data_IF_108010399247
#
_entry.id   IF_108010399247
#
_cell.length_a   1.000
_cell.length_b   1.000
_cell.length_c   1.000
_cell.angle_alpha   90.00
_cell.angle_beta   90.00
_cell.angle_gamma   90.00
#
_symmetry.space_group_name_H-M   'P 1'
#
loop_
_entity.id
_entity.type
_entity.pdbx_description
1 polymer ?
#
# COMPACT_ATOMS: atom_id res chain seq x y z
N UNK A 1 8.25 -9.86 -22.15
CA UNK A 1 8.11 -10.87 -21.35
C UNK A 1 7.04 -10.08 -20.64
N UNK A 2 5.88 -11.03 -19.96
CA UNK A 2 4.87 -10.33 -19.43
C UNK A 2 4.93 -10.92 -17.99
N UNK A 3 4.54 -10.39 -16.90
CA UNK A 3 4.68 -10.51 -15.57
C UNK A 3 3.12 -10.34 -14.80
N UNK A 4 2.35 -11.84 -14.25
CA UNK A 4 1.82 -11.43 -13.33
C UNK A 4 2.21 -11.10 -11.85
N UNK A 5 1.66 -9.73 -12.04
CA UNK A 5 1.93 -8.99 -10.24
C UNK A 5 0.59 -10.05 -9.32
N UNK A 6 0.68 -10.03 -8.10
CA UNK A 6 -0.57 -10.41 -7.44
C UNK A 6 -0.09 -9.79 -5.93
N UNK A 7 -1.00 -9.27 -5.15
CA UNK A 7 -0.77 -8.20 -4.02
C UNK A 7 -1.72 -8.38 -3.15
N UNK A 8 -1.71 -8.93 -1.97
CA UNK A 8 -2.37 -9.11 -0.71
C UNK A 8 -1.90 -8.93 0.67
N UNK A 9 -1.21 -7.96 0.61
CA UNK A 9 -0.56 -7.42 1.68
C UNK A 9 -1.22 -7.11 2.71
N UNK A 10 -2.81 -6.53 2.46
CA UNK A 10 -3.58 -5.95 2.98
C UNK A 10 -5.10 -6.11 3.23
N UNK A 11 -5.73 -5.08 2.86
CA UNK A 11 -7.27 -5.16 2.41
C UNK A 11 -7.78 -4.91 1.01
N UNK A 12 -6.52 -4.84 0.62
CA UNK A 12 -6.72 -5.07 -1.32
C UNK A 12 -6.73 -6.32 -1.71
N UNK A 13 -7.11 -7.01 -3.07
CA UNK A 13 -6.79 -8.21 -3.79
C UNK A 13 -6.16 -7.33 -4.62
N UNK A 14 -5.30 -7.35 -5.54
CA UNK A 14 -4.93 -6.82 -6.57
C UNK A 14 -4.10 -7.78 -7.64
N UNK A 15 -4.54 -7.95 -9.03
CA UNK A 15 -3.43 -8.66 -9.84
C UNK A 15 -3.33 -7.45 -11.30
N UNK A 16 -1.66 -7.21 -11.48
CA UNK A 16 -1.57 -6.67 -12.84
C UNK A 16 -0.77 -7.65 -13.77
N UNK A 17 -1.23 -7.41 -14.99
CA UNK A 17 -0.09 -7.41 -16.01
C UNK A 17 0.41 -6.82 -16.85
N UNK A 18 1.98 -6.76 -16.39
CA UNK A 18 3.16 -5.73 -16.98
C UNK A 18 4.10 -6.33 -18.09
N UNK A 19 4.19 -5.92 -19.41
CA UNK A 19 4.86 -5.69 -20.44
C UNK A 19 6.21 -5.23 -19.58
N UNK A 20 7.73 -6.23 -20.39
CA UNK A 20 8.51 -5.66 -20.18
C UNK A 20 9.40 -5.00 -18.99
N UNK A 21 8.40 -4.54 -17.66
CA UNK A 21 8.44 -3.71 -16.93
C UNK A 21 8.54 -2.28 -17.00
N UNK A 22 7.43 -1.85 -17.98
CA UNK A 22 7.69 -0.61 -18.29
C UNK A 22 5.67 -0.43 -18.73
N UNK A 23 5.07 -0.96 -19.19
CA UNK A 23 3.86 -1.39 -19.58
C UNK A 23 3.17 -1.76 -19.17
N UNK A 24 1.98 -1.12 -18.32
CA UNK A 24 0.73 -1.79 -17.79
C UNK A 24 -0.44 -2.46 -19.33
N UNK A 25 -0.40 -3.56 -18.81
CA UNK A 25 -1.59 -4.00 -20.14
C UNK A 25 -2.84 -4.19 -19.14
N UNK A 26 -3.06 -4.59 -17.98
CA UNK A 26 -4.28 -4.04 -17.30
C UNK A 26 -3.98 -4.43 -15.46
N UNK A 27 -4.32 -3.83 -14.59
CA UNK A 27 -4.64 -3.35 -13.11
C UNK A 27 -5.73 -4.02 -12.73
N UNK A 28 -6.05 -4.44 -12.10
CA UNK A 28 -7.08 -5.29 -10.77
C UNK A 28 -7.41 -5.15 -9.77
N UNK A 29 -7.94 -4.34 -9.51
CA UNK A 29 -8.13 -4.21 -7.28
C UNK A 29 -9.56 -4.37 -7.11
N UNK A 30 -9.93 -5.30 -5.87
CA UNK A 30 -10.68 -5.35 -5.42
C UNK A 30 -10.25 -5.17 -3.87
N UNK A 31 -11.31 -3.62 -3.66
CA UNK A 31 -11.05 -3.23 -2.38
C UNK A 31 -11.82 -3.81 -1.23
N UNK A 32 -11.37 -4.18 -0.14
CA UNK A 32 -12.06 -4.56 1.04
C UNK A 32 -12.71 -3.20 1.75
N UNK A 33 -12.78 -2.33 1.55
CA UNK A 33 -13.24 -0.93 2.16
C UNK A 33 -14.30 -1.06 2.92
N UNK A 34 -15.32 -1.78 2.30
CA UNK A 34 -16.67 -1.76 2.98
C UNK A 34 -16.67 -2.74 3.76
N UNK A 35 -15.95 -3.64 4.23
CA UNK A 35 -15.96 -4.74 4.57
C UNK A 35 -15.54 -4.18 6.23
N UNK A 36 -14.17 -3.74 6.08
CA UNK A 36 -13.92 -3.22 7.30
C UNK A 36 -13.97 -1.51 8.15
N UNK A 37 -15.02 -0.89 7.20
CA UNK A 37 -15.63 0.38 7.50
C UNK A 37 -16.17 -0.16 8.48
N UNK A 38 -17.55 -0.72 9.20
CA UNK A 38 -18.43 -1.40 9.79
C UNK A 38 -17.21 -1.57 11.26
N UNK A 39 -16.09 -2.01 11.41
CA UNK A 39 -15.06 -2.12 12.61
C UNK A 39 -13.94 -0.80 12.72
N UNK A 40 -13.96 0.22 11.77
CA UNK A 40 -13.37 1.35 12.00
C UNK A 40 -11.93 0.75 12.08
N UNK A 41 -11.57 -0.25 11.48
CA UNK A 41 -10.24 -0.74 10.86
C UNK A 41 -9.96 -1.81 10.51
N UNK A 42 -8.75 -2.10 9.94
CA UNK A 42 -9.20 -3.54 8.71
C UNK A 42 -8.84 -4.69 10.08
N UNK A 43 -9.58 -5.82 9.58
CA UNK A 43 -10.36 -6.83 10.71
C UNK A 43 -9.42 -7.79 9.90
N UNK A 44 -7.70 -8.63 10.78
CA UNK A 44 -7.34 -9.38 9.90
C UNK A 44 -7.48 -10.81 9.24
N UNK A 45 -8.32 -11.47 10.18
CA UNK A 45 -9.27 -12.67 10.12
C UNK A 45 -9.94 -12.39 8.60
N UNK A 46 -10.81 -11.44 8.25
CA UNK A 46 -12.09 -11.39 7.84
C UNK A 46 -10.93 -9.96 6.36
N UNK A 47 -10.59 -9.80 6.71
CA UNK A 47 -9.36 -9.44 5.13
C UNK A 47 -8.57 -10.79 4.33
N UNK A 48 -8.24 -11.51 5.13
CA UNK A 48 -7.65 -13.02 4.66
C UNK A 48 -8.28 -13.82 3.86
N UNK A 49 -10.11 -13.69 4.84
CA UNK A 49 -11.35 -14.58 3.89
C UNK A 49 -11.09 -14.08 2.66
N UNK A 50 -11.04 -12.71 2.48
CA UNK A 50 -11.84 -11.90 1.23
C UNK A 50 -10.79 -12.20 0.22
N UNK A 51 -9.55 -12.00 0.48
CA UNK A 51 -8.12 -12.54 -0.38
C UNK A 51 -9.01 -13.83 -0.93
N UNK A 52 -8.85 -15.01 -0.01
CA UNK A 52 -9.38 -16.15 -0.65
C UNK A 52 -10.90 -16.25 -1.78
N UNK A 53 -11.54 -15.59 -1.27
CA UNK A 53 -12.53 -15.44 -2.53
C UNK A 53 -12.35 -14.60 -3.73
N UNK A 54 -12.03 -13.16 -3.59
CA UNK A 54 -11.85 -12.36 -4.82
C UNK A 54 -10.43 -12.66 -5.83
N UNK A 55 -9.35 -13.53 -4.90
CA UNK A 55 -8.00 -13.71 -5.99
C UNK A 55 -8.12 -14.37 -7.68
N UNK A 56 -8.94 -15.06 -7.30
CA UNK A 56 -9.25 -15.93 -8.36
C UNK A 56 -10.24 -15.47 -9.96
N UNK A 57 -11.07 -14.59 -9.54
CA UNK A 57 -11.93 -13.45 -10.00
C UNK A 57 -11.09 -12.02 -10.32
N UNK A 58 -10.24 -11.63 -9.39
CA UNK A 58 -9.53 -10.63 -9.88
C UNK A 58 -8.24 -11.04 -10.92
N UNK A 59 -7.64 -12.27 -10.72
CA UNK A 59 -6.58 -12.62 -11.63
C UNK A 59 -7.52 -12.82 -13.05
N UNK A 60 -8.48 -13.34 -13.02
CA UNK A 60 -9.56 -13.85 -14.04
C UNK A 60 -9.78 -12.55 -15.21
N UNK A 61 -9.76 -11.11 -14.31
CA UNK A 61 -10.63 -10.14 -15.20
C UNK A 61 -9.09 -9.41 -15.23
N UNK A 62 -8.09 -9.26 -15.04
CA UNK A 62 -6.77 -9.00 -15.26
C UNK A 62 -6.21 -9.87 -16.54
N UNK A 63 -6.66 -10.87 -16.43
CA UNK A 63 -6.30 -11.40 -17.86
C UNK A 63 -7.09 -11.28 -19.24
N UNK A 64 -8.59 -11.15 -18.84
CA UNK A 64 -9.60 -10.87 -19.68
C UNK A 64 -9.40 -9.00 -20.31
N UNK A 65 -8.82 -8.38 -19.46
CA UNK A 65 -8.50 -6.91 -19.56
C UNK A 65 -7.15 -6.62 -20.28
N UNK A 66 -6.55 -7.64 -19.93
CA UNK A 66 -4.90 -7.83 -21.06
C UNK A 66 -5.46 -8.33 -22.50
N UNK A 67 -6.00 -8.91 -22.50
CA UNK A 67 -6.34 -10.35 -23.80
C UNK A 67 -5.78 -11.06 -24.34
N UNK A 68 -5.55 -11.87 -22.54
CA UNK A 68 -4.28 -12.40 -23.07
C UNK A 68 -4.69 -14.24 -21.93
N UNK A 69 -4.71 -14.83 -22.87
CA UNK A 69 -3.97 -16.37 -21.24
C UNK A 69 -3.43 -16.42 -20.87
N UNK A 70 -3.42 -17.56 -20.03
CA UNK A 70 -2.36 -18.24 -19.32
C UNK A 70 -1.19 -18.29 -19.82
N UNK A 71 -1.14 -18.96 -20.96
CA UNK A 71 -0.39 -19.43 -22.12
C UNK A 71 0.99 -18.15 -22.43
N UNK A 72 0.25 -16.63 -22.07
CA UNK A 72 0.81 -15.77 -22.47
C UNK A 72 1.47 -14.93 -21.67
N UNK A 73 1.59 -15.55 -20.05
CA UNK A 73 2.29 -15.60 -18.85
C UNK A 73 3.85 -15.75 -18.96
N UNK A 74 4.65 -15.28 -19.23
CA UNK A 74 5.89 -15.73 -18.90
C UNK A 74 6.70 -15.50 -17.17
N UNK A 75 6.33 -14.93 -16.66
CA UNK A 75 6.42 -15.11 -15.12
C UNK A 75 5.82 -14.50 -13.87
N UNK A 76 5.38 -15.43 -12.92
CA UNK A 76 4.54 -14.17 -11.48
C UNK A 76 5.54 -13.55 -10.61
N UNK A 77 4.60 -12.50 -9.91
CA UNK A 77 5.55 -11.89 -8.91
C UNK A 77 4.21 -11.65 -7.82
N UNK A 78 4.30 -11.88 -6.51
CA UNK A 78 3.97 -12.11 -5.57
C UNK A 78 4.48 -11.06 -4.45
N UNK A 79 3.30 -10.43 -3.53
CA UNK A 79 3.82 -9.89 -1.99
C UNK A 79 4.32 -10.88 -1.47
N UNK A 80 5.43 -10.75 -1.05
CA UNK A 80 6.11 -11.29 0.23
C UNK A 80 5.81 -10.77 1.56
N UNK A 81 5.92 -9.54 1.30
CA UNK A 81 5.81 -8.74 2.60
C UNK A 81 6.25 -7.00 2.72
N UNK A 82 6.49 -6.48 3.70
CA UNK A 82 5.68 -6.38 4.80
C UNK A 82 3.92 -6.52 4.88
N UNK A 83 3.46 -6.87 5.86
CA UNK A 83 1.86 -7.19 5.49
C UNK A 83 1.48 -8.07 6.64
N UNK A 84 0.03 -7.76 6.35
CA UNK A 84 -0.51 -8.80 7.79
C UNK A 84 -0.60 -10.30 7.45
N UNK A 85 -0.26 -11.36 8.06
CA UNK A 85 0.73 -12.25 7.63
C UNK A 85 -0.43 -13.49 7.04
N UNK A 86 -1.57 -13.43 7.35
CA UNK A 86 -2.92 -14.44 6.77
C UNK A 86 -3.23 -13.83 5.69
N UNK A 87 -2.93 -12.30 4.97
CA UNK A 87 -3.34 -11.87 3.87
C UNK A 87 -2.06 -12.45 2.72
N UNK A 88 -0.87 -12.25 3.60
CA UNK A 88 0.45 -12.58 2.43
C UNK A 88 0.35 -13.50 2.09
N UNK A 89 -0.17 -14.81 3.00
CA UNK A 89 -0.18 -16.32 2.53
C UNK A 89 -0.59 -16.66 1.54
N UNK A 90 -2.49 -15.91 1.42
CA UNK A 90 -2.86 -16.14 0.46
C UNK A 90 -2.62 -16.04 -1.13
N UNK A 91 -1.86 -14.99 -1.37
CA UNK A 91 -1.49 -14.28 -2.88
C UNK A 91 -0.22 -14.91 -2.90
N UNK A 92 0.68 -15.10 -1.55
CA UNK A 92 2.08 -15.85 -2.12
C UNK A 92 2.09 -17.50 -2.33
N UNK A 93 1.02 -17.94 -1.89
CA UNK A 93 1.06 -19.33 -1.82
C UNK A 93 -0.09 -19.46 -3.18
N UNK A 94 -1.12 -18.79 -3.80
CA UNK A 94 -1.51 -18.89 -5.17
C UNK A 94 -0.42 -18.90 -6.33
N UNK A 95 0.33 -17.39 -5.72
CA UNK A 95 1.23 -17.23 -6.89
C UNK A 95 2.23 -18.52 -6.81
N UNK A 96 2.85 -19.14 -6.16
CA UNK A 96 3.66 -20.00 -6.45
C UNK A 96 3.39 -21.08 -7.10
N UNK A 97 1.65 -21.39 -6.87
CA UNK A 97 1.20 -23.06 -7.12
C UNK A 97 0.59 -22.65 -8.49
N UNK A 98 0.41 -21.27 -9.03
CA UNK A 98 0.22 -20.85 -10.21
C UNK A 98 1.22 -20.97 -11.70
N UNK A 99 2.56 -20.37 -10.57
CA UNK A 99 3.85 -20.58 -11.29
C UNK A 99 4.17 -22.21 -11.73
N UNK A 100 3.75 -22.86 -10.85
CA UNK A 100 4.31 -24.07 -10.65
C UNK A 100 3.37 -24.95 -11.69
N UNK A 101 2.34 -24.78 -11.86
CA UNK A 101 1.45 -25.08 -12.38
C UNK A 101 1.76 -24.76 -14.68
N UNK A 102 2.17 -23.32 -14.90
CA UNK A 102 2.60 -22.94 -15.87
C UNK A 102 4.09 -23.24 -16.73
N UNK A 103 4.64 -23.86 -15.11
CA UNK A 103 6.10 -24.16 -15.65
C UNK A 103 7.41 -22.73 -15.71
N UNK A 104 6.72 -21.63 -15.03
CA UNK A 104 7.19 -20.27 -15.14
C UNK A 104 7.88 -19.87 -14.02
N UNK A 105 8.90 -18.85 -14.20
CA UNK A 105 9.81 -18.52 -13.00
C UNK A 105 8.75 -18.02 -12.06
N UNK A 106 8.96 -17.71 -10.48
CA UNK A 106 8.20 -16.76 -9.79
C UNK A 106 9.63 -15.73 -9.16
N UNK A 107 8.88 -14.51 -8.27
CA UNK A 107 9.03 -14.14 -7.13
C UNK A 107 8.79 -13.17 -6.33
N UNK A 108 9.38 -12.78 -4.91
CA UNK A 108 8.42 -12.74 -3.95
C UNK A 108 8.98 -11.40 -3.88
N UNK A 109 8.31 -10.02 -3.73
CA UNK A 109 8.22 -8.85 -3.83
C UNK A 109 8.47 -8.10 -2.19
N UNK A 110 9.23 -6.93 -2.70
CA UNK A 110 8.76 -6.34 -1.12
C UNK A 110 7.34 -5.11 -1.48
N UNK A 111 6.94 -5.45 -0.32
CA UNK A 111 5.82 -4.06 -1.16
C UNK A 111 6.23 -3.03 -0.91
N UNK A 112 7.19 -2.60 -0.18
CA UNK A 112 7.94 -0.64 0.20
C UNK A 112 8.48 -0.49 -0.89
N UNK A 113 9.03 -1.08 -1.75
CA UNK A 113 9.62 -1.22 -2.74
C UNK A 113 9.02 -1.53 -4.11
N UNK A 114 7.95 -1.87 -4.12
CA UNK A 114 6.56 -2.12 -5.15
C UNK A 114 6.16 -0.83 -4.96
N UNK A 115 5.50 0.01 -3.71
CA UNK A 115 5.24 1.13 -4.06
C UNK A 115 6.02 2.32 -4.33
N UNK A 116 7.52 2.00 -4.24
CA UNK A 116 8.57 3.07 -5.21
C UNK A 116 9.22 3.13 -6.54
N UNK A 117 8.69 1.73 -6.96
CA UNK A 117 8.62 1.07 -8.48
C UNK A 117 7.68 1.62 -9.03
N UNK A 118 6.33 1.73 -8.60
CA UNK A 118 5.59 2.44 -9.04
C UNK A 118 5.67 4.09 -9.78
N UNK A 119 6.56 4.73 -9.10
CA UNK A 119 7.17 5.94 -10.06
C UNK A 119 8.12 5.77 -10.78
N UNK A 120 8.47 4.51 -11.52
CA UNK A 120 9.24 3.93 -12.58
C UNK A 120 8.28 3.91 -13.76
N UNK A 121 6.75 3.66 -13.23
CA UNK A 121 5.78 3.43 -14.37
C UNK A 121 5.49 4.56 -14.85
N UNK A 122 5.45 6.11 -14.69
CA UNK A 122 5.28 7.25 -14.82
C UNK A 122 5.61 7.60 -16.29
N UNK A 123 4.77 8.26 -17.10
CA UNK A 123 5.29 8.71 -18.72
C UNK A 123 6.95 9.40 -18.63
N UNK A 124 7.13 10.53 -17.58
CA UNK A 124 8.64 10.65 -17.31
C UNK A 124 9.02 10.42 -15.59
N UNK A 125 9.48 9.52 -15.51
CA UNK A 125 9.96 8.80 -13.88
C UNK A 125 11.28 10.01 -13.99
N UNK A 126 11.25 10.13 -12.29
CA UNK A 126 12.87 10.51 -11.94
C UNK A 126 14.12 9.92 -12.02
N UNK A 127 14.72 11.06 -12.54
CA UNK A 127 16.18 10.24 -12.90
C UNK A 127 16.46 9.98 -11.35
N UNK A 128 17.08 8.70 -11.17
CA UNK A 128 18.47 8.77 -10.27
C UNK A 128 19.36 9.28 -10.19
N UNK A 129 20.27 9.87 -8.96
CA UNK A 129 19.57 9.55 -7.58
C UNK A 129 18.23 10.25 -7.30
N UNK A 130 17.08 9.87 -6.56
CA UNK A 130 16.30 11.06 -5.84
C UNK A 130 16.01 10.38 -4.65
N UNK A 131 14.73 11.07 -3.69
CA UNK A 131 14.84 10.92 -2.34
C UNK A 131 13.52 11.18 -2.30
N UNK A 132 12.38 10.08 -2.06
CA UNK A 132 11.14 9.51 -2.20
C UNK A 132 10.24 9.61 -0.57
N UNK A 133 9.20 9.90 -0.68
CA UNK A 133 8.25 9.93 0.71
C UNK A 133 7.05 8.94 0.70
N UNK A 134 7.29 7.89 1.30
CA UNK A 134 6.24 6.82 1.00
C UNK A 134 5.69 7.53 2.30
N UNK A 135 4.26 7.30 2.00
CA UNK A 135 3.58 8.19 3.11
C UNK A 135 2.19 7.16 2.58
N UNK A 136 1.93 5.85 3.43
CA UNK A 136 0.56 4.66 3.29
C UNK A 136 -0.61 5.01 4.36
N UNK A 137 -1.23 4.02 4.58
CA UNK A 137 -2.13 3.77 6.23
C UNK A 137 -1.30 3.22 6.54
N UNK A 138 0.09 2.30 6.60
CA UNK A 138 0.71 1.14 7.40
C UNK A 138 1.81 1.82 7.61
N UNK A 139 2.40 2.43 6.48
CA UNK A 139 4.03 3.27 6.27
C UNK A 139 4.06 4.46 6.39
N UNK A 140 5.08 5.19 7.28
CA UNK A 140 5.97 6.11 7.05
C UNK A 140 7.02 5.95 6.61
N UNK A 141 7.75 6.61 5.50
CA UNK A 141 9.68 6.30 5.64
C UNK A 141 9.45 7.08 3.82
N UNK A 142 11.13 7.72 4.42
CA UNK A 142 11.79 8.61 3.89
C UNK A 142 13.01 7.34 2.82
N UNK A 143 13.25 7.23 1.74
CA UNK A 143 14.10 6.39 1.06
C UNK A 143 14.82 7.50 -0.09
N UNK A 144 15.89 7.01 -0.18
CA UNK A 144 17.17 7.20 -0.89
C UNK A 144 17.27 6.48 -1.99
N UNK A 145 16.60 6.55 -3.06
CA UNK A 145 16.64 6.14 -4.55
C UNK A 145 17.84 6.10 -5.42
N UNK A 146 19.37 5.09 -5.22
CA UNK A 146 20.25 5.61 -6.50
C UNK A 146 19.87 4.61 -7.16
N UNK A 147 19.33 3.65 -7.24
CA UNK A 147 18.39 3.43 -8.99
C UNK A 147 18.00 2.11 -8.66
N UNK A 148 16.72 1.42 -9.67
CA UNK A 148 15.94 0.41 -9.41
C UNK A 148 16.23 -0.70 -8.68
N UNK A 149 17.59 -1.04 -8.70
CA UNK A 149 17.99 -2.50 -7.47
C UNK A 149 18.75 -1.43 -5.95
N UNK A 150 18.46 0.07 -5.49
CA UNK A 150 19.21 0.41 -4.74
C UNK A 150 18.43 1.59 -4.31
N UNK A 151 18.11 1.19 -2.94
CA UNK A 151 16.96 1.75 -2.42
C UNK A 151 16.95 2.02 -0.94
N UNK A 152 17.43 3.00 0.43
CA UNK A 152 17.89 2.93 1.37
C UNK A 152 17.08 3.99 1.79
N UNK A 153 16.60 2.94 3.14
CA UNK A 153 16.09 3.95 4.04
C UNK A 153 16.75 4.95 5.03
N UNK A 154 16.53 6.27 5.04
CA UNK A 154 16.75 7.09 5.69
C UNK A 154 16.54 7.44 6.71
N UNK A 155 15.04 7.45 7.02
CA UNK A 155 14.02 7.51 8.12
C UNK A 155 12.91 6.89 8.00
N UNK A 156 12.13 6.80 9.33
CA UNK A 156 10.91 5.95 9.26
C UNK A 156 9.90 6.51 10.42
N UNK A 157 8.70 6.13 10.27
CA UNK A 157 7.62 6.40 11.49
C UNK A 157 7.74 5.90 12.61
N UNK A 158 8.58 6.09 13.92
CA UNK A 158 8.72 5.43 15.25
C UNK A 158 7.71 5.41 15.99
N UNK A 159 5.94 5.32 15.18
CA UNK A 159 4.76 5.16 16.14
C UNK A 159 3.76 5.12 14.93
N UNK A 160 2.50 5.72 14.71
CA UNK A 160 1.18 5.59 14.03
C UNK A 160 2.15 6.23 12.59
N UNK A 161 1.77 5.53 11.65
CA UNK A 161 2.19 6.18 10.42
C UNK A 161 0.93 7.25 10.16
N UNK A 162 1.28 7.85 8.95
CA UNK A 162 0.66 9.48 8.54
C UNK A 162 -0.51 9.02 8.47
N UNK A 163 -0.92 8.01 7.45
CA UNK A 163 -1.99 7.43 7.07
C UNK A 163 -3.44 7.00 8.45
N UNK A 164 -2.44 6.72 9.08
CA UNK A 164 -3.21 5.60 10.23
C UNK A 164 -3.50 6.65 11.51
N UNK A 165 -2.88 8.11 11.30
CA UNK A 165 -3.04 9.14 12.18
C UNK A 165 -4.07 9.71 12.00
N UNK A 166 -4.16 9.73 10.94
CA UNK A 166 -5.61 10.58 9.87
C UNK A 166 -6.86 9.94 10.30
N UNK A 167 -6.78 8.46 10.29
CA UNK A 167 -7.99 7.36 10.54
C UNK A 167 -8.19 7.57 12.19
N UNK A 168 -7.16 7.43 12.74
CA UNK A 168 -7.46 7.50 14.26
C UNK A 168 -7.83 8.74 14.38
N UNK A 169 -7.40 10.15 14.14
CA UNK A 169 -8.53 11.09 14.07
C UNK A 169 -9.94 11.41 13.62
N UNK A 170 -9.81 10.88 12.56
CA UNK A 170 -10.87 10.86 12.07
C UNK A 170 -12.14 9.93 12.70
N UNK A 171 -12.19 8.90 13.08
CA UNK A 171 -12.30 8.17 14.48
C UNK A 171 -12.85 8.84 15.62
N UNK A 172 -12.22 9.60 15.84
CA UNK A 172 -11.90 10.82 17.10
C UNK A 172 -13.11 11.91 17.22
N UNK A 173 -12.96 12.27 15.76
CA UNK A 173 -14.44 12.91 14.90
C UNK A 173 -15.31 12.15 14.64
N UNK A 174 -15.78 11.29 14.83
CA UNK A 174 -16.57 10.37 13.92
C UNK A 174 -17.19 10.44 12.78
N UNK A 175 -15.83 10.80 12.21
CA UNK A 175 -15.92 10.87 10.68
C UNK A 175 -15.87 9.63 9.70
N UNK A 176 -15.62 8.44 10.38
CA UNK A 176 -16.13 6.98 9.77
C UNK A 176 -14.40 6.49 9.47
N UNK A 177 -14.59 5.48 8.43
CA UNK A 177 -13.40 4.99 8.21
C UNK A 177 -13.52 4.74 6.44
N UNK A 178 -11.77 4.85 5.79
CA UNK A 178 -10.89 5.67 5.87
C UNK A 178 -11.26 7.34 6.13
N UNK A 179 -10.29 7.48 6.83
CA UNK A 179 -10.62 9.03 7.13
C UNK A 179 -9.93 10.17 7.13
N UNK A 180 -8.46 9.79 6.29
CA UNK A 180 -7.92 10.43 5.65
C UNK A 180 -8.86 11.57 4.56
N UNK A 181 -9.26 10.90 3.57
CA UNK A 181 -10.22 11.59 2.48
C UNK A 181 -11.16 12.43 3.16
N UNK A 182 -11.58 12.27 4.36
CA UNK A 182 -12.25 12.82 4.60
C UNK A 182 -12.40 14.03 5.27
N UNK A 183 -10.95 14.10 6.20
CA UNK A 183 -10.19 15.30 6.93
C UNK A 183 -9.99 15.66 5.93
N UNK A 184 -9.30 15.50 4.72
CA UNK A 184 -8.85 16.93 3.70
C UNK A 184 -9.60 17.44 2.91
N UNK A 185 -11.15 16.81 2.51
CA UNK A 185 -12.03 17.09 2.33
C UNK A 185 -12.54 18.58 3.21
N UNK A 186 -12.78 18.63 4.78
CA UNK A 186 -13.39 18.96 5.79
C UNK A 186 -12.50 19.94 5.82
N UNK A 187 -11.10 20.21 5.95
CA UNK A 187 -9.72 20.88 6.24
C UNK A 187 -9.99 22.49 5.25
N UNK A 188 -10.15 21.76 4.29
CA UNK A 188 -10.81 22.86 3.19
C UNK A 188 -11.19 24.03 3.81
N UNK A 189 -12.54 23.45 4.25
CA UNK A 189 -13.26 24.55 4.65
C UNK A 189 -13.12 25.28 6.33
N UNK A 190 -12.16 24.91 7.09
CA UNK A 190 -11.57 25.02 7.85
C UNK A 190 -10.35 26.46 7.90
N UNK A 191 -10.23 26.85 9.31
CA UNK A 191 -8.94 27.74 9.39
C UNK A 191 -7.78 27.22 9.72
N UNK A 192 -6.97 26.84 9.27
CA UNK A 192 -5.52 26.26 8.98
C UNK A 192 -4.66 27.23 10.91
N UNK A 193 -4.90 28.47 10.90
CA UNK A 193 -4.30 28.89 12.08
C UNK A 193 -5.14 28.84 13.26
N UNK A 194 -6.56 28.10 13.01
CA UNK A 194 -7.47 28.52 14.43
C UNK A 194 -6.88 26.89 15.63
N UNK A 195 -6.04 26.31 15.29
CA UNK A 195 -5.57 25.05 16.53
C UNK A 195 -3.86 24.92 15.95
N UNK A 196 -3.20 25.23 16.81
CA UNK A 196 -1.77 24.87 16.50
C UNK A 196 -1.79 23.17 17.59
N UNK A 197 -1.40 22.26 16.45
CA UNK A 197 -1.27 21.21 16.95
C UNK A 197 -0.02 20.86 16.76
N UNK A 198 1.25 20.21 18.00
CA UNK A 198 2.48 19.88 17.85
C UNK A 198 3.04 19.22 17.19
N UNK A 199 4.28 20.02 16.55
CA UNK A 199 5.46 18.94 14.89
C UNK A 199 6.19 18.50 16.35
N UNK A 200 5.73 17.09 16.11
CA UNK A 200 6.84 16.22 16.77
C UNK A 200 8.26 16.32 16.92
N UNK A 201 8.65 17.16 17.74
CA UNK A 201 10.63 16.93 17.23
C UNK A 201 11.27 15.43 18.08
N UNK A 202 11.72 14.95 17.28
CA UNK A 202 12.23 13.84 17.60
C UNK A 202 13.69 13.59 18.62
N UNK A 203 15.00 14.12 17.32
CA UNK A 203 16.53 14.29 17.60
C UNK A 203 17.04 14.88 16.51
N UNK A 204 18.16 15.63 16.83
CA UNK A 204 19.08 16.53 15.85
C UNK A 204 19.50 15.46 14.99
N UNK A 205 19.81 16.22 13.74
CA UNK A 205 19.94 15.00 12.83
C UNK A 205 19.62 13.61 12.02
N UNK A 206 18.16 13.28 12.77
CA UNK A 206 17.48 12.35 12.22
C UNK A 206 16.03 12.74 11.10
N UNK A 207 16.13 11.62 10.61
CA UNK A 207 14.95 11.84 9.48
C UNK A 207 13.68 10.91 9.98
N UNK A 208 13.68 10.40 11.19
CA UNK A 208 12.37 9.86 11.52
C UNK A 208 11.25 10.70 11.40
N UNK A 209 9.70 10.02 11.91
CA UNK A 209 8.73 10.48 11.86
C UNK A 209 7.99 9.67 13.26
N UNK A 210 7.29 10.62 13.79
CA UNK A 210 6.35 10.46 15.05
C UNK A 210 4.85 11.27 14.85
N UNK A 211 3.70 10.61 15.08
CA UNK A 211 2.13 11.11 14.59
C UNK A 211 1.43 10.57 15.96
N UNK A 212 1.99 9.85 16.86
CA UNK A 212 0.91 9.05 17.87
C UNK A 212 1.25 10.63 18.98
N UNK A 213 1.47 11.92 18.95
CA UNK A 213 1.81 12.64 19.57
C UNK A 213 0.16 13.70 18.90
N UNK A 214 0.14 13.73 17.62
CA UNK A 214 -0.65 14.32 17.19
C UNK A 214 -1.86 13.89 17.36
N UNK A 215 -2.31 12.58 17.33
CA UNK A 215 -3.30 11.74 17.88
C UNK A 215 -4.10 12.71 19.57
N UNK A 216 -2.99 12.02 20.64
CA UNK A 216 -3.13 12.65 21.55
C UNK A 216 -3.14 13.90 21.85
N UNK A 217 -2.65 15.28 21.51
CA UNK A 217 -3.20 16.26 21.14
C UNK A 217 -4.68 16.94 20.65
N UNK A 218 -5.22 16.00 19.72
CA UNK A 218 -6.04 16.23 19.07
C UNK A 218 -7.30 15.74 20.43
N UNK A 219 -6.94 14.69 21.03
CA UNK A 219 -7.59 14.04 21.89
C UNK A 219 -8.17 14.80 23.33
N UNK A 220 -7.19 15.35 23.42
CA UNK A 220 -6.76 16.58 24.63
C UNK A 220 -7.99 17.91 23.87
N UNK A 221 -7.76 18.27 22.90
CA UNK A 221 -8.57 19.35 22.41
C UNK A 221 -10.03 19.18 22.53
N UNK A 222 -10.23 17.76 22.10
CA UNK A 222 -11.67 17.43 22.04
C UNK A 222 -12.86 17.48 22.98
N UNK A 223 -12.12 17.27 24.45
CA UNK A 223 -12.28 17.02 25.58
C UNK A 223 -12.52 18.97 26.29
#
# INVERSE_FOLDING_TARGET
MIVLGIESSCDETAAALVRDGNRILASVVASQEEVHHRFGGVVPELASRRHLESIIPVMRQALAQADIGFTGIDGVAATQGPGLIGSLLVGFSFAKALAFSLEVPWVGVNHLEGHIHALFLEAQPPPCPFVTLLASGGHTGLYYVNSLMNMELLGQTRDDAAGEAFDKVAKMLALGYPGGAVIDRLSRQGNPDRIRFPRPYIEKDSFDFSFSGIKTAVGRYLR
#
